data_IF_489976898319
#
_entry.id   IF_489976898319
#
_cell.length_a   1.000
_cell.length_b   1.000
_cell.length_c   1.000
_cell.angle_alpha   90.00
_cell.angle_beta   90.00
_cell.angle_gamma   90.00
#
_symmetry.space_group_name_H-M   'P 1'
#
loop_
_entity.id
_entity.type
_entity.pdbx_description
1 polymer ?
#
# COMPACT_ATOMS: atom_id res chain seq x y z
N UNK A 1 24.06 -50.64 -20.05
CA UNK A 1 22.98 -49.50 -20.81
C UNK A 1 23.45 -48.30 -19.99
N UNK A 2 24.08 -47.21 -20.64
CA UNK A 2 24.24 -45.70 -20.68
C UNK A 2 23.94 -45.47 -21.45
N UNK A 3 22.62 -44.19 -20.88
CA UNK A 3 22.05 -43.55 -21.90
C UNK A 3 22.76 -41.81 -21.97
N UNK A 4 23.47 -41.57 -22.61
CA UNK A 4 24.21 -40.37 -22.94
C UNK A 4 22.76 -38.83 -22.53
N UNK A 5 23.81 -38.09 -21.89
CA UNK A 5 22.35 -37.16 -22.20
C UNK A 5 22.56 -36.14 -23.39
N UNK A 6 21.64 -35.61 -23.50
CA UNK A 6 21.36 -34.81 -25.43
C UNK A 6 22.82 -33.45 -25.15
N UNK A 7 23.27 -33.04 -25.68
CA UNK A 7 23.67 -31.88 -26.61
C UNK A 7 23.37 -30.29 -26.14
N UNK A 8 23.44 -29.73 -25.80
CA UNK A 8 22.97 -28.12 -25.99
C UNK A 8 23.72 -27.76 -27.07
N UNK A 9 22.62 -27.27 -27.74
CA UNK A 9 23.05 -26.67 -28.58
C UNK A 9 22.52 -25.32 -28.47
N UNK A 10 23.60 -24.42 -28.77
CA UNK A 10 24.09 -23.13 -28.91
C UNK A 10 23.62 -22.59 -29.95
N UNK A 11 22.58 -21.32 -29.67
CA UNK A 11 22.10 -20.80 -31.00
C UNK A 11 22.94 -19.02 -30.37
N UNK A 12 23.68 -18.47 -30.57
CA UNK A 12 24.37 -17.41 -31.17
C UNK A 12 23.43 -16.33 -31.75
N UNK A 13 22.78 -15.37 -30.92
CA UNK A 13 22.09 -14.36 -31.98
C UNK A 13 22.92 -13.01 -31.75
N UNK A 14 23.71 -12.75 -32.67
CA UNK A 14 24.34 -11.53 -32.95
C UNK A 14 22.91 -10.59 -33.35
N UNK A 15 23.22 -9.25 -32.87
CA UNK A 15 22.45 -8.14 -33.02
C UNK A 15 22.96 -7.11 -33.46
N UNK A 16 23.68 -6.78 -33.90
CA UNK A 16 24.64 -5.65 -34.76
C UNK A 16 23.63 -4.14 -34.14
N UNK A 17 24.62 -3.59 -33.66
CA UNK A 17 24.68 -2.10 -33.50
C UNK A 17 23.43 -0.87 -34.86
N UNK A 18 22.88 -0.07 -34.00
CA UNK A 18 22.09 0.29 -34.91
C UNK A 18 22.69 1.97 -34.14
N UNK A 19 23.18 2.70 -34.88
CA UNK A 19 23.56 4.09 -34.35
C UNK A 19 22.41 5.19 -35.21
N UNK A 20 21.38 5.90 -34.49
CA UNK A 20 20.84 6.95 -34.87
C UNK A 20 20.45 8.04 -34.31
N UNK A 21 21.60 8.65 -34.57
CA UNK A 21 21.18 10.30 -34.54
C UNK A 21 19.94 11.14 -34.32
N UNK A 22 20.17 11.90 -33.58
CA UNK A 22 19.92 13.60 -33.32
C UNK A 22 18.29 13.86 -33.84
N UNK A 23 17.60 14.55 -33.37
CA UNK A 23 17.09 15.80 -33.78
C UNK A 23 16.83 16.57 -32.63
N UNK A 24 16.95 17.33 -32.00
CA UNK A 24 16.46 18.58 -31.55
C UNK A 24 15.53 19.46 -32.06
N UNK A 25 14.57 19.69 -31.73
CA UNK A 25 14.20 21.19 -32.50
C UNK A 25 13.96 22.08 -30.30
N UNK A 26 14.60 22.81 -29.83
CA UNK A 26 14.39 24.15 -29.76
C UNK A 26 12.87 24.59 -30.03
N UNK A 27 12.05 25.01 -29.22
CA UNK A 27 11.17 25.76 -29.63
C UNK A 27 10.58 26.37 -28.34
N UNK A 28 10.50 27.92 -27.53
CA UNK A 28 10.07 28.28 -26.59
C UNK A 28 9.32 29.51 -27.16
N UNK A 29 8.07 29.80 -27.22
CA UNK A 29 7.80 31.08 -27.32
C UNK A 29 7.75 31.54 -25.81
N UNK A 30 8.25 33.07 -25.83
CA UNK A 30 7.83 33.89 -25.18
C UNK A 30 6.70 34.40 -25.31
N UNK A 31 5.61 34.59 -24.22
CA UNK A 31 4.70 35.44 -24.22
C UNK A 31 4.73 36.38 -23.32
N UNK A 32 5.40 37.98 -23.62
CA UNK A 32 5.38 38.97 -22.90
C UNK A 32 3.68 39.52 -23.05
N UNK A 33 2.78 39.67 -21.72
CA UNK A 33 1.70 40.31 -21.85
C UNK A 33 2.31 41.63 -20.67
N UNK A 34 2.98 42.39 -21.18
CA UNK A 34 2.54 43.63 -20.74
C UNK A 34 0.68 44.06 -20.79
N UNK A 35 0.21 44.69 -19.75
CA UNK A 35 -1.06 45.38 -19.71
C UNK A 35 -0.99 45.76 -18.71
N UNK A 36 -0.78 47.15 -18.62
CA UNK A 36 -0.76 48.20 -17.42
C UNK A 36 -2.22 48.42 -17.83
N UNK A 37 -2.98 48.86 -16.15
CA UNK A 37 -3.73 49.71 -16.52
C UNK A 37 -4.74 49.50 -14.86
N UNK A 38 -4.06 51.00 -14.18
CA UNK A 38 -4.35 51.32 -13.24
C UNK A 38 -6.12 51.00 -13.15
N UNK A 39 -6.79 50.62 -12.06
CA UNK A 39 -8.01 51.47 -11.69
C UNK A 39 -8.04 51.26 -10.43
N UNK A 40 -8.20 52.56 -10.04
CA UNK A 40 -8.70 53.16 -8.35
C UNK A 40 -10.08 52.58 -7.98
N UNK A 41 -10.48 51.71 -7.17
CA UNK A 41 -11.63 51.41 -6.26
C UNK A 41 -11.36 52.02 -4.88
N UNK A 42 -11.07 53.16 -4.72
CA UNK A 42 -11.69 53.61 -3.54
C UNK A 42 -12.90 53.46 -2.83
N UNK A 43 -12.57 53.01 -1.11
CA UNK A 43 -13.74 53.08 -0.48
C UNK A 43 -14.75 52.37 -1.01
N UNK A 44 -15.19 51.15 0.31
CA UNK A 44 -16.54 50.64 0.84
C UNK A 44 -15.82 50.54 2.06
N UNK A 45 -16.50 51.66 3.31
CA UNK A 45 -16.18 51.09 4.62
C UNK A 45 -17.45 49.92 4.69
N UNK A 46 -16.68 48.94 5.75
CA UNK A 46 -17.90 48.42 6.04
C UNK A 46 -17.94 48.49 7.44
N UNK A 47 -18.46 49.58 7.88
CA UNK A 47 -18.62 49.91 9.65
C UNK A 47 -19.55 48.87 9.92
N UNK A 48 -18.74 48.39 11.14
CA UNK A 48 -19.55 47.78 12.38
C UNK A 48 -20.38 45.59 11.84
N UNK A 49 -19.58 45.09 12.18
CA UNK A 49 -19.99 43.22 12.70
C UNK A 49 -19.30 43.41 13.96
N UNK A 50 -20.16 43.55 14.78
CA UNK A 50 -19.72 43.76 16.93
C UNK A 50 -19.81 41.65 16.08
N UNK A 51 -19.12 41.06 15.51
CA UNK A 51 -18.86 39.65 15.85
C UNK A 51 -18.49 39.14 17.85
N UNK A 52 -19.37 39.27 17.92
CA UNK A 52 -20.09 37.94 19.27
C UNK A 52 -19.50 36.71 19.20
N UNK A 53 -18.93 36.90 20.23
CA UNK A 53 -17.71 35.51 20.29
C UNK A 53 -18.44 34.35 20.30
N UNK A 54 -18.71 33.82 18.90
CA UNK A 54 -19.10 32.18 18.63
C UNK A 54 -18.12 31.48 18.92
N UNK A 55 -17.57 30.63 20.37
CA UNK A 55 -17.19 29.60 20.01
C UNK A 55 -17.77 28.81 19.32
N UNK A 56 -16.45 28.72 18.04
CA UNK A 56 -16.68 27.45 17.29
C UNK A 56 -15.98 26.39 17.61
N UNK A 57 -16.53 25.62 18.72
CA UNK A 57 -16.17 24.12 18.65
C UNK A 57 -15.86 23.65 17.64
N UNK A 58 -15.19 24.15 16.56
CA UNK A 58 -14.64 22.92 15.89
C UNK A 58 -14.53 21.24 16.62
N UNK A 59 -15.76 21.40 16.62
CA UNK A 59 -15.75 19.45 17.34
C UNK A 59 -14.66 18.84 16.29
N UNK A 60 -13.65 18.39 16.21
CA UNK A 60 -12.32 18.06 15.38
C UNK A 60 -13.29 16.86 15.12
N UNK A 61 -13.77 16.39 13.96
CA UNK A 61 -14.35 15.32 13.59
C UNK A 61 -12.90 14.35 13.60
N UNK A 62 -13.25 13.49 15.06
CA UNK A 62 -12.10 12.71 14.83
C UNK A 62 -12.89 11.43 14.16
N UNK A 63 -12.57 11.10 12.52
CA UNK A 63 -12.70 10.31 12.33
C UNK A 63 -11.85 9.45 13.23
N UNK A 64 -13.05 8.36 14.06
CA UNK A 64 -12.35 7.58 14.68
C UNK A 64 -11.98 6.11 13.63
N UNK A 65 -10.51 6.01 13.17
CA UNK A 65 -10.18 4.80 12.59
C UNK A 65 -10.97 3.79 13.53
N UNK A 66 -11.80 2.80 13.07
CA UNK A 66 -12.46 1.36 13.94
C UNK A 66 -10.96 0.92 14.29
N UNK A 67 -10.41 1.07 15.54
CA UNK A 67 -9.04 0.42 15.95
C UNK A 67 -9.91 -1.04 15.94
N UNK A 68 -10.65 -1.51 16.03
CA UNK A 68 -11.37 -2.57 16.57
C UNK A 68 -11.02 -3.84 15.79
N UNK A 69 -10.79 -4.31 16.09
CA UNK A 69 -10.50 -5.99 14.88
C UNK A 69 -11.87 -6.43 14.70
N UNK A 70 -12.23 -6.63 13.33
CA UNK A 70 -13.73 -7.29 13.00
C UNK A 70 -13.21 -8.89 13.34
N UNK A 71 -12.41 -9.66 13.04
CA UNK A 71 -12.47 -10.81 13.19
C UNK A 71 -11.47 -11.39 14.52
N UNK A 72 -11.25 -10.29 15.48
CA UNK A 72 -10.85 -11.20 16.71
C UNK A 72 -9.34 -11.37 16.52
N UNK A 73 -8.62 -10.56 15.61
CA UNK A 73 -7.29 -10.62 15.50
C UNK A 73 -6.01 -9.36 15.99
N UNK A 74 -5.19 -9.28 15.49
CA UNK A 74 -4.76 -7.80 16.01
C UNK A 74 -4.68 -7.11 14.42
N UNK A 75 -5.35 -5.57 14.98
CA UNK A 75 -5.24 -4.39 13.75
C UNK A 75 -3.72 -3.92 13.78
N UNK A 76 -3.22 -3.19 12.09
CA UNK A 76 -2.63 -2.39 12.12
C UNK A 76 -3.40 -1.45 10.80
N UNK A 77 -3.38 -0.14 11.13
CA UNK A 77 -3.50 1.26 9.93
C UNK A 77 -2.46 1.32 9.11
N UNK A 78 -2.61 1.46 7.96
CA UNK A 78 -1.46 2.15 7.31
C UNK A 78 -2.23 2.59 6.24
N UNK A 79 -1.94 3.76 6.21
CA UNK A 79 -2.44 4.79 5.10
C UNK A 79 -3.74 5.23 5.43
N UNK A 80 -4.78 5.20 6.50
CA UNK A 80 -5.71 4.98 7.04
C UNK A 80 -6.83 3.73 6.39
N UNK A 81 -5.87 2.54 6.05
CA UNK A 81 -6.52 1.79 5.76
C UNK A 81 -6.19 0.17 6.82
N UNK A 82 -7.58 0.05 7.31
CA UNK A 82 -7.67 -1.20 8.31
C UNK A 82 -7.06 -2.62 7.76
N UNK A 83 -6.04 -3.18 8.62
CA UNK A 83 -5.39 -4.54 8.08
C UNK A 83 -5.91 -5.32 9.70
N UNK A 84 -6.47 -6.43 9.48
CA UNK A 84 -6.21 -7.30 10.86
C UNK A 84 -5.75 -8.71 10.07
N UNK A 85 -4.34 -9.02 11.02
CA UNK A 85 -3.84 -10.30 11.66
C UNK A 85 -4.69 -10.83 12.27
N UNK A 86 -5.11 -12.49 11.92
CA UNK A 86 -6.25 -13.33 12.48
C UNK A 86 -4.69 -14.81 12.82
N UNK A 87 -4.92 -14.92 14.36
CA UNK A 87 -4.12 -16.04 14.33
C UNK A 87 -5.16 -17.28 14.79
N UNK A 88 -5.53 -18.71 13.67
CA UNK A 88 -6.24 -19.44 15.13
C UNK A 88 -6.09 -19.93 15.75
N UNK A 89 -6.54 -20.46 16.44
CA UNK A 89 -5.79 -22.01 17.48
C UNK A 89 -5.28 -23.22 16.57
N UNK A 90 -5.41 -23.54 15.47
CA UNK A 90 -4.61 -24.56 14.67
C UNK A 90 -3.58 -23.63 14.36
N UNK A 91 -3.29 -22.82 14.55
CA UNK A 91 -2.00 -22.42 13.79
C UNK A 91 -2.32 -21.56 12.29
N UNK A 92 -3.35 -21.94 12.11
CA UNK A 92 -3.46 -21.08 10.70
C UNK A 92 -3.53 -19.54 10.71
N UNK A 93 -3.02 -18.83 9.90
CA UNK A 93 -3.14 -17.62 9.63
C UNK A 93 -3.34 -16.92 7.94
N UNK A 94 -4.68 -15.69 8.59
CA UNK A 94 -5.04 -15.10 7.70
C UNK A 94 -4.70 -13.22 8.11
N UNK A 95 -5.06 -12.88 6.44
CA UNK A 95 -4.73 -11.30 6.83
C UNK A 95 -6.06 -10.94 5.85
N UNK A 96 -7.12 -10.59 6.85
CA UNK A 96 -7.89 -9.19 5.98
C UNK A 96 -7.48 -7.76 6.08
N UNK A 97 -7.41 -7.18 5.21
CA UNK A 97 -6.82 -5.76 4.09
C UNK A 97 -8.00 -4.67 3.51
N UNK A 98 -8.76 -4.21 4.29
CA UNK A 98 -9.55 -3.35 3.61
C UNK A 98 -8.99 -2.53 2.69
N UNK A 99 -9.98 -1.69 1.66
CA UNK A 99 -9.21 -1.12 0.08
C UNK A 99 -8.47 -2.11 -0.58
N UNK A 100 -8.86 -2.93 -0.70
CA UNK A 100 -8.44 -4.01 -1.99
C UNK A 100 -9.14 -4.06 -2.99
N UNK A 101 -7.98 -4.28 -4.12
CA UNK A 101 -9.05 -3.79 -5.94
C UNK A 101 -10.07 -5.15 -5.94
N UNK A 102 -11.06 -5.07 -6.70
CA UNK A 102 -11.95 -5.65 -6.80
C UNK A 102 -11.74 -6.97 -8.47
N UNK A 103 -12.48 -7.67 -8.12
CA UNK A 103 -12.47 -8.60 -9.59
C UNK A 103 -11.12 -9.64 -9.18
N UNK A 104 -10.80 -9.19 -11.42
CA UNK A 104 -9.89 -9.56 -11.39
C UNK A 104 -8.01 -9.03 -10.79
N UNK A 105 -8.30 -7.78 -10.85
CA UNK A 105 -7.20 -7.64 -9.93
C UNK A 105 -7.46 -7.43 -8.54
N UNK A 106 -7.59 -8.46 -7.58
CA UNK A 106 -7.68 -8.72 -6.47
C UNK A 106 -7.04 -10.06 -6.55
N UNK A 107 -7.17 -10.50 -8.01
CA UNK A 107 -6.20 -11.96 -7.92
C UNK A 107 -4.86 -11.51 -7.98
N UNK A 108 -4.15 -10.45 -8.55
CA UNK A 108 -2.98 -10.35 -9.04
C UNK A 108 -2.55 -9.59 -7.86
N UNK A 109 -3.42 -9.31 -6.53
CA UNK A 109 -2.11 -8.89 -5.69
C UNK A 109 -1.59 -10.08 -4.85
N UNK A 110 -0.51 -10.05 -4.43
CA UNK A 110 0.92 -10.62 -3.67
C UNK A 110 0.76 -10.08 -2.50
N UNK A 111 0.49 -11.00 -1.61
CA UNK A 111 0.85 -10.96 -0.15
C UNK A 111 1.91 -12.07 0.48
N UNK A 112 2.61 -11.09 1.27
CA UNK A 112 3.77 -11.70 1.74
C UNK A 112 3.70 -11.51 3.44
N UNK A 113 4.21 -12.59 3.99
CA UNK A 113 4.07 -12.07 5.72
C UNK A 113 5.31 -12.86 5.91
N UNK A 114 6.31 -11.39 6.52
CA UNK A 114 7.32 -12.06 7.35
C UNK A 114 7.41 -11.91 8.90
N UNK A 115 7.54 -13.56 9.55
CA UNK A 115 7.57 -12.87 10.93
C UNK A 115 9.08 -12.94 11.93
N UNK A 116 9.26 -11.89 12.02
CA UNK A 116 10.45 -11.44 12.86
C UNK A 116 10.34 -12.09 14.38
N UNK A 117 11.61 -13.25 14.45
CA UNK A 117 11.73 -13.68 16.03
C UNK A 117 13.32 -13.51 16.47
N UNK A 118 13.43 -12.62 16.86
CA UNK A 118 14.71 -11.94 17.40
C UNK A 118 15.68 -11.87 16.02
N UNK A 119 17.08 -12.78 15.88
CA UNK A 119 17.59 -13.44 14.49
C UNK A 119 17.35 -13.52 13.40
N UNK A 120 16.71 -14.63 13.87
CA UNK A 120 15.81 -15.54 12.83
C UNK A 120 14.51 -14.45 12.32
N UNK A 121 14.12 -15.12 10.86
CA UNK A 121 13.28 -14.86 10.56
C UNK A 121 12.27 -15.64 9.69
N UNK A 122 10.88 -15.77 9.23
CA UNK A 122 10.20 -16.98 8.73
C UNK A 122 9.31 -16.32 7.87
N UNK A 123 9.56 -16.23 6.26
CA UNK A 123 8.38 -15.96 5.45
C UNK A 123 7.70 -16.87 5.11
N UNK A 124 6.35 -16.76 4.43
CA UNK A 124 5.04 -17.19 4.22
C UNK A 124 4.76 -15.95 2.72
N UNK A 125 4.22 -16.81 2.15
CA UNK A 125 3.49 -16.34 0.53
C UNK A 125 2.04 -16.88 0.88
N UNK A 126 1.16 -15.66 1.15
CA UNK A 126 -0.59 -15.77 1.40
C UNK A 126 -1.34 -15.71 0.32
N UNK A 127 -2.51 -16.88 0.51
CA UNK A 127 -3.08 -17.16 -0.69
C UNK A 127 -4.77 -16.47 -0.82
N UNK A 128 -4.95 -15.89 -1.43
CA UNK A 128 -6.05 -15.44 -2.18
C UNK A 128 -7.43 -16.15 -1.30
N UNK A 129 -8.30 -16.26 -0.54
CA UNK A 129 -9.25 -16.56 -0.24
C UNK A 129 -10.22 -15.97 -0.60
N UNK A 130 -11.14 -16.44 -1.85
CA UNK A 130 -12.35 -15.65 -2.45
C UNK A 130 -13.61 -15.69 -1.40
N UNK A 131 -14.47 -15.10 -1.45
CA UNK A 131 -15.55 -14.72 -0.66
C UNK A 131 -16.42 -13.65 -0.70
N UNK A 132 -17.62 -13.63 0.20
CA UNK A 132 -17.87 -12.03 0.57
C UNK A 132 -17.19 -10.98 1.15
N UNK A 133 -16.07 -12.12 1.79
CA UNK A 133 -15.06 -11.06 3.03
C UNK A 133 -13.87 -11.49 2.14
N UNK A 134 -12.96 -11.26 1.44
CA UNK A 134 -11.94 -11.61 0.35
C UNK A 134 -10.50 -11.43 1.59
N UNK A 135 -10.03 -12.52 2.01
CA UNK A 135 -8.55 -12.68 2.75
C UNK A 135 -7.61 -13.26 1.85
N UNK A 136 -6.65 -13.38 3.00
CA UNK A 136 -5.34 -14.11 2.11
C UNK A 136 -4.85 -14.83 4.03
N UNK A 137 -4.53 -16.17 3.04
CA UNK A 137 -4.28 -17.30 4.13
C UNK A 137 -2.60 -18.04 4.02
N UNK A 138 -1.94 -17.70 4.99
CA UNK A 138 -0.61 -18.72 4.51
C UNK A 138 -0.82 -19.91 4.48
N UNK A 139 -0.53 -20.97 2.90
CA UNK A 139 -0.33 -22.24 3.14
C UNK A 139 -0.08 -23.12 3.76
N UNK A 140 0.96 -22.51 4.67
CA UNK A 140 1.62 -23.20 5.83
C UNK A 140 1.54 -22.59 7.43
N UNK A 141 1.52 -23.74 8.75
CA UNK A 141 1.31 -23.26 9.60
C UNK A 141 2.67 -21.99 9.87
N UNK A 142 2.44 -21.09 10.02
CA UNK A 142 3.25 -19.45 10.80
C UNK A 142 3.49 -19.96 12.19
N UNK A 143 4.47 -20.46 12.71
CA UNK A 143 4.44 -20.40 13.82
C UNK A 143 4.67 -18.49 14.64
N UNK A 144 3.85 -18.13 15.68
CA UNK A 144 4.35 -16.81 16.17
C UNK A 144 3.97 -17.10 17.62
N UNK A 145 5.13 -16.31 18.54
CA UNK A 145 4.90 -16.28 19.73
C UNK A 145 4.97 -14.75 20.32
N UNK A 146 4.17 -15.03 21.41
CA UNK A 146 4.22 -13.14 21.95
C UNK A 146 5.90 -13.06 21.86
N UNK A 147 5.68 -10.88 21.65
CA UNK A 147 6.86 -10.54 21.41
C UNK A 147 7.30 -10.66 19.82
N UNK A 148 7.11 -11.26 18.95
CA UNK A 148 7.35 -11.51 17.74
C UNK A 148 6.84 -10.49 16.76
N UNK A 149 7.11 -9.76 15.60
CA UNK A 149 7.02 -8.91 15.31
C UNK A 149 6.74 -9.21 13.69
N UNK A 150 5.78 -9.26 13.18
CA UNK A 150 5.07 -9.43 11.77
C UNK A 150 5.12 -8.46 10.94
N UNK A 151 5.60 -8.70 9.71
CA UNK A 151 5.70 -7.70 8.59
C UNK A 151 4.64 -8.14 7.76
N UNK A 152 3.61 -7.66 7.20
CA UNK A 152 2.75 -7.80 5.84
C UNK A 152 2.73 -7.07 4.37
N UNK A 153 3.52 -7.48 3.51
CA UNK A 153 3.74 -7.18 2.90
C UNK A 153 2.60 -7.18 1.47
N UNK A 154 1.75 -6.28 1.23
CA UNK A 154 0.60 -6.43 0.32
C UNK A 154 1.25 -5.62 -0.94
N UNK A 155 1.06 -6.29 -1.78
CA UNK A 155 1.58 -5.61 -3.57
C UNK A 155 0.24 -5.91 -4.65
N UNK A 156 -0.30 -4.83 -4.71
CA UNK A 156 -1.04 -5.14 -5.80
C UNK A 156 -0.56 -4.32 -7.27
N UNK A 157 -1.20 -5.23 -8.07
CA UNK A 157 -0.49 -5.25 -9.44
C UNK A 157 -0.34 -3.08 -10.41
N UNK A 158 -1.67 -2.99 -9.40
CA UNK A 158 -1.40 -1.48 -10.31
C UNK A 158 -1.43 -0.50 -8.89
N UNK A 159 -0.68 -0.33 -8.09
CA UNK A 159 -0.65 0.78 -7.00
C UNK A 159 0.51 0.55 -6.02
N UNK A 160 0.79 1.48 -5.01
CA UNK A 160 1.84 1.41 -4.05
C UNK A 160 1.54 0.50 -3.25
N UNK A 161 2.67 -0.38 -3.01
CA UNK A 161 3.13 -1.22 -2.15
C UNK A 161 2.92 -0.75 -0.40
N UNK A 162 1.68 -1.36 0.02
CA UNK A 162 1.53 -1.38 1.62
C UNK A 162 2.18 -2.07 2.58
N UNK A 163 2.74 -2.00 3.35
CA UNK A 163 3.18 -2.88 4.24
C UNK A 163 2.55 -2.51 6.55
N UNK A 164 2.03 -3.30 6.40
CA UNK A 164 1.37 -3.52 7.95
C UNK A 164 2.28 -4.04 8.52
N UNK A 165 2.30 -3.53 9.50
CA UNK A 165 3.59 -4.26 11.03
C UNK A 165 2.56 -4.41 12.23
N UNK A 166 2.53 -5.57 12.77
CA UNK A 166 2.16 -6.12 13.63
C UNK A 166 3.01 -6.45 15.29
N UNK A 167 2.90 -6.54 15.95
CA UNK A 167 3.01 -7.04 16.92
C UNK A 167 2.49 -7.59 18.19
N UNK A 168 2.88 -9.04 18.27
CA UNK A 168 2.17 -10.45 18.53
C UNK A 168 2.18 -10.10 20.56
N UNK A 169 0.90 -9.83 20.92
CA UNK A 169 0.65 -9.84 21.99
C UNK A 169 1.06 -11.32 23.58
N UNK A 170 1.34 -10.03 24.08
CA UNK A 170 2.12 -11.16 25.36
C UNK A 170 0.32 -12.01 25.81
N UNK A 171 0.37 -13.24 26.06
CA UNK A 171 -0.90 -14.19 26.33
C UNK A 171 -1.14 -13.45 27.81
N UNK A 172 -1.97 -13.07 28.30
CA UNK A 172 -2.16 -12.46 29.42
C UNK A 172 -2.49 -13.60 30.50
#
# INVERSE_FOLDING_TARGET
WAEEPPKLVERGHDHAQDQGQTTTPEAKPENEHQGELAEDHTKHGHEGHDNKDGEHDHAGHDHAHDDQPHHGGIVAIVDEIHHELVMADDGKVSLYAEGLPQGEALKAVKVRLTVLKGKDKQEADLTLVEGDEPHFDAPTEVKMVAGDKVVALIQPLDGKPRMAKFEIPAAK
#
